data_IF_866384578258
#
_entry.id   IF_866384578258
#
_cell.length_a   1.000
_cell.length_b   1.000
_cell.length_c   1.000
_cell.angle_alpha   90.00
_cell.angle_beta   90.00
_cell.angle_gamma   90.00
#
_symmetry.space_group_name_H-M   'P 1'
#
loop_
_entity.id
_entity.type
_entity.pdbx_description
1 polymer ?
#
# COMPACT_ATOMS: atom_id res chain seq x y z
N UNK A 1 63.94 -4.84 -6.09
CA UNK A 1 64.25 -3.23 -5.67
C UNK A 1 62.60 -3.03 -5.88
N UNK A 2 62.06 -3.15 -4.65
CA UNK A 2 60.68 -2.95 -4.48
C UNK A 2 60.58 -2.18 -3.10
N UNK A 3 60.10 -0.65 -3.34
CA UNK A 3 59.57 0.04 -2.37
C UNK A 3 59.66 1.39 -2.74
N UNK A 4 58.85 2.21 -3.50
CA UNK A 4 58.51 3.85 -3.48
C UNK A 4 56.43 3.31 -3.97
N UNK A 5 55.74 2.45 -3.10
CA UNK A 5 54.05 2.50 -3.84
C UNK A 5 53.65 2.03 -2.11
N UNK A 6 53.78 2.70 -1.31
CA UNK A 6 53.68 2.37 0.40
C UNK A 6 53.58 3.99 0.91
N UNK A 7 53.04 4.83 0.89
CA UNK A 7 52.72 6.22 1.84
C UNK A 7 51.51 7.01 1.13
N UNK A 8 50.37 6.93 0.45
CA UNK A 8 49.30 7.94 0.25
C UNK A 8 48.36 7.36 0.54
N UNK A 9 47.64 6.10 1.06
CA UNK A 9 46.29 6.01 1.77
C UNK A 9 45.81 5.19 2.72
N UNK A 10 46.79 6.29 3.93
CA UNK A 10 45.78 5.93 5.24
C UNK A 10 46.70 6.67 6.40
N UNK A 11 45.88 8.11 5.93
CA UNK A 11 45.56 9.18 7.14
C UNK A 11 44.61 10.17 7.02
N UNK A 12 43.40 9.83 6.39
CA UNK A 12 42.26 10.99 6.32
C UNK A 12 40.85 10.74 6.78
N UNK A 13 40.57 9.06 6.76
CA UNK A 13 39.25 8.68 6.92
C UNK A 13 38.77 7.81 8.28
N UNK A 14 39.08 8.49 9.04
CA UNK A 14 38.37 8.16 10.76
C UNK A 14 37.76 9.43 10.85
N UNK A 15 37.86 10.24 11.01
CA UNK A 15 36.55 11.51 11.63
C UNK A 15 35.37 11.33 11.13
N UNK A 16 35.19 11.39 9.77
CA UNK A 16 34.16 11.23 8.88
C UNK A 16 33.18 10.36 9.35
N UNK A 17 33.87 9.02 9.15
CA UNK A 17 32.99 7.78 9.61
C UNK A 17 32.13 8.12 11.05
N UNK A 18 32.87 8.61 11.71
CA UNK A 18 32.37 8.82 13.47
C UNK A 18 31.11 9.52 13.61
N UNK A 19 31.29 10.74 12.85
CA UNK A 19 30.12 11.65 12.48
C UNK A 19 28.82 10.85 12.03
N UNK A 20 29.03 10.06 10.91
CA UNK A 20 28.33 9.72 10.30
C UNK A 20 27.54 8.20 11.22
N UNK A 21 27.97 8.03 12.56
CA UNK A 21 27.25 7.04 13.37
C UNK A 21 26.67 7.83 14.21
N UNK A 22 27.53 8.72 14.92
CA UNK A 22 26.47 9.79 15.61
C UNK A 22 25.26 10.36 15.23
N UNK A 23 25.51 10.82 13.80
CA UNK A 23 24.36 11.53 13.13
C UNK A 23 23.40 9.97 12.92
N UNK A 24 23.54 8.88 12.41
CA UNK A 24 22.87 7.84 12.80
C UNK A 24 22.11 7.26 13.96
N UNK A 25 22.38 7.36 15.12
CA UNK A 25 22.57 7.18 16.23
C UNK A 25 21.56 8.09 16.68
N UNK A 26 21.87 9.42 16.37
CA UNK A 26 20.77 10.16 16.75
C UNK A 26 19.62 10.52 15.93
N UNK A 27 19.64 10.36 14.66
CA UNK A 27 18.73 9.80 14.09
C UNK A 27 17.95 8.12 14.30
N UNK A 28 18.76 7.68 15.25
CA UNK A 28 18.02 6.35 15.74
C UNK A 28 17.21 6.60 17.19
N UNK A 29 17.85 7.82 17.92
CA UNK A 29 17.16 8.75 18.63
C UNK A 29 16.26 9.73 18.60
N UNK A 30 16.28 10.28 17.34
CA UNK A 30 15.30 11.05 17.04
C UNK A 30 14.00 9.74 16.60
N UNK A 31 14.15 9.26 15.88
CA UNK A 31 13.26 8.36 15.10
C UNK A 31 13.06 7.40 16.36
N UNK A 32 13.02 7.03 17.39
CA UNK A 32 12.84 6.53 18.62
C UNK A 32 12.32 7.79 19.39
N UNK A 33 12.31 8.92 19.66
CA UNK A 33 11.86 9.95 19.82
C UNK A 33 10.59 10.22 19.08
N UNK A 34 10.39 10.29 17.96
CA UNK A 34 9.82 10.55 17.31
C UNK A 34 8.89 9.48 17.25
N UNK A 35 9.37 8.09 17.09
CA UNK A 35 8.76 6.70 17.44
C UNK A 35 7.54 6.74 18.69
N UNK A 36 8.29 7.50 20.03
CA UNK A 36 7.06 7.80 21.00
C UNK A 36 6.44 8.79 20.66
N UNK A 37 6.54 9.97 19.88
CA UNK A 37 5.26 10.85 19.88
C UNK A 37 4.96 10.82 18.35
N UNK A 38 4.91 10.25 17.09
CA UNK A 38 4.25 9.71 16.33
C UNK A 38 3.10 9.00 16.97
N UNK A 39 2.25 9.55 17.61
CA UNK A 39 0.56 8.83 17.43
C UNK A 39 0.67 8.61 16.19
N UNK A 40 0.23 7.23 15.46
CA UNK A 40 -0.16 7.30 14.12
C UNK A 40 -1.78 7.70 13.82
N UNK A 41 -1.60 8.75 12.98
CA UNK A 41 -2.65 9.62 12.73
C UNK A 41 -4.06 8.61 12.80
N UNK A 42 -4.86 8.63 14.10
CA UNK A 42 -6.53 7.28 13.69
C UNK A 42 -7.35 8.23 13.11
N UNK A 43 -7.02 9.89 13.10
CA UNK A 43 -8.29 10.81 12.82
C UNK A 43 -7.74 11.54 11.30
N UNK A 44 -8.59 11.93 11.21
CA UNK A 44 -8.57 13.47 9.54
C UNK A 44 -7.90 14.51 10.34
N UNK A 45 -7.84 14.92 11.30
CA UNK A 45 -7.76 16.19 12.42
C UNK A 45 -5.98 15.53 12.52
N UNK A 46 -4.96 14.71 12.84
CA UNK A 46 -3.71 14.28 12.82
C UNK A 46 -3.12 14.45 11.71
N UNK A 47 -3.86 13.62 10.85
CA UNK A 47 -3.09 13.95 9.88
C UNK A 47 -3.39 15.44 9.05
N UNK A 48 -4.35 15.84 9.12
CA UNK A 48 -3.92 17.72 9.16
C UNK A 48 -3.09 18.06 9.54
N UNK A 49 -2.49 18.44 11.36
CA UNK A 49 -1.53 18.52 11.67
C UNK A 49 -0.42 18.26 11.59
N UNK A 50 -0.27 16.99 11.48
CA UNK A 50 1.14 16.33 10.75
C UNK A 50 1.25 16.82 9.39
N UNK A 51 0.50 17.42 8.53
CA UNK A 51 0.76 17.68 7.51
C UNK A 51 1.03 18.94 7.13
N UNK A 52 0.37 20.19 8.23
CA UNK A 52 1.06 21.49 8.60
C UNK A 52 2.45 21.70 8.62
N UNK A 53 2.50 20.71 9.58
CA UNK A 53 4.06 20.56 10.80
C UNK A 53 5.51 20.29 9.38
N UNK A 54 4.84 19.06 8.36
CA UNK A 54 5.75 18.24 7.51
C UNK A 54 5.94 19.86 6.39
N UNK A 55 4.62 20.42 5.92
CA UNK A 55 4.86 21.51 5.57
C UNK A 55 6.19 22.99 6.10
N UNK A 56 5.64 23.40 6.71
CA UNK A 56 6.32 24.00 7.89
C UNK A 56 8.16 23.57 7.50
N UNK A 57 8.37 22.46 7.99
CA UNK A 57 9.39 21.53 8.12
C UNK A 57 9.85 21.66 6.40
N UNK A 58 9.35 21.83 5.34
CA UNK A 58 9.36 21.60 4.63
C UNK A 58 9.94 22.62 3.72
N UNK A 59 9.82 23.58 3.90
CA UNK A 59 10.57 24.93 3.44
C UNK A 59 12.05 25.01 3.97
N UNK A 60 12.54 24.86 4.64
CA UNK A 60 14.32 24.32 5.06
C UNK A 60 14.53 23.15 4.61
N UNK A 61 14.00 21.86 4.63
CA UNK A 61 14.75 20.33 4.50
C UNK A 61 13.40 19.62 3.14
N UNK A 62 13.19 20.39 2.67
CA UNK A 62 12.38 19.35 1.07
C UNK A 62 13.02 17.98 0.59
N UNK A 63 14.37 18.15 1.06
CA UNK A 63 14.50 16.44 0.35
C UNK A 63 14.60 15.66 1.49
N UNK A 64 14.49 15.97 2.99
CA UNK A 64 14.68 14.99 3.90
C UNK A 64 13.11 14.77 4.36
N UNK A 65 12.19 15.50 4.26
CA UNK A 65 10.59 15.15 4.27
C UNK A 65 10.43 14.20 3.37
N UNK A 66 10.96 14.60 2.14
CA UNK A 66 10.81 13.70 0.94
C UNK A 66 10.72 12.20 1.14
N UNK A 67 12.40 11.98 1.59
CA UNK A 67 12.88 10.77 2.10
C UNK A 67 12.28 10.05 3.19
N UNK A 68 12.24 10.65 3.97
CA UNK A 68 11.43 9.99 5.60
C UNK A 68 10.24 9.85 5.15
N UNK A 69 9.29 10.61 3.86
CA UNK A 69 8.07 9.72 3.44
C UNK A 69 7.80 8.55 2.85
N UNK A 70 8.57 8.80 2.03
CA UNK A 70 9.23 7.45 0.99
C UNK A 70 9.65 6.67 1.69
N UNK A 71 10.50 6.35 2.73
CA UNK A 71 11.05 4.86 3.50
C UNK A 71 9.78 4.67 4.46
N UNK A 72 9.21 5.66 4.94
CA UNK A 72 8.09 4.91 5.79
C UNK A 72 6.74 4.31 4.59
N UNK A 73 6.35 5.13 3.91
CA UNK A 73 5.59 4.40 2.45
C UNK A 73 6.23 3.05 2.48
N UNK A 74 7.63 3.12 2.33
CA UNK A 74 7.74 1.48 1.39
C UNK A 74 8.18 0.40 2.54
N UNK A 75 8.31 0.74 3.78
CA UNK A 75 8.64 0.38 4.86
C UNK A 75 6.99 -0.40 4.97
N UNK A 76 6.04 0.07 5.35
CA UNK A 76 4.57 0.04 5.28
C UNK A 76 4.08 -0.87 4.33
N UNK A 77 4.31 -0.62 3.04
CA UNK A 77 3.66 -1.29 2.12
C UNK A 77 4.48 -2.78 1.86
N UNK A 78 5.76 -2.84 2.13
CA UNK A 78 6.87 -3.93 1.97
C UNK A 78 6.27 -5.21 3.40
N UNK A 79 5.99 -4.43 4.42
CA UNK A 79 5.51 -5.31 5.59
C UNK A 79 3.97 -5.42 5.67
N UNK A 80 3.04 -5.11 4.34
CA UNK A 80 1.73 -5.07 4.68
C UNK A 80 0.80 -4.44 5.62
N UNK A 81 1.41 -3.50 6.12
CA UNK A 81 0.71 -3.11 7.41
C UNK A 81 -0.06 -2.27 6.83
N UNK A 82 -1.42 -2.43 8.06
CA UNK A 82 -2.49 -1.94 7.41
C UNK A 82 -2.25 0.33 7.61
N UNK A 83 -3.07 0.71 6.87
CA UNK A 83 -3.12 2.33 7.04
C UNK A 83 -1.91 2.70 5.95
N UNK A 84 -1.56 1.98 4.72
CA UNK A 84 -1.02 2.84 3.68
C UNK A 84 -1.91 3.99 2.99
N UNK A 85 -3.62 3.60 2.85
CA UNK A 85 -4.65 4.79 2.89
C UNK A 85 -3.91 6.18 3.27
N UNK A 86 -3.39 6.20 4.39
CA UNK A 86 -3.78 7.52 5.08
C UNK A 86 -1.95 8.49 3.91
N UNK A 87 -1.25 7.45 3.84
CA UNK A 87 0.01 7.77 3.53
C UNK A 87 -0.36 8.52 1.85
N UNK A 88 -1.44 7.80 1.44
CA UNK A 88 -1.34 8.36 -0.12
C UNK A 88 -2.42 9.73 0.08
N UNK A 89 -3.43 10.14 0.83
CA UNK A 89 -3.77 11.06 1.55
C UNK A 89 -2.81 12.05 1.86
N UNK A 90 -1.69 12.03 2.32
CA UNK A 90 -0.71 12.53 2.98
C UNK A 90 -0.04 13.28 1.63
N UNK A 91 0.08 12.37 0.82
CA UNK A 91 0.90 12.50 -0.24
C UNK A 91 0.63 13.72 -1.46
N UNK A 92 -1.04 13.55 -1.36
CA UNK A 92 -2.16 14.59 -1.88
C UNK A 92 -1.65 15.81 -1.20
N UNK A 93 -1.75 15.91 0.09
CA UNK A 93 -2.08 17.26 0.81
C UNK A 93 -0.65 17.90 0.71
N UNK A 94 0.74 17.05 0.97
CA UNK A 94 1.78 17.48 0.57
C UNK A 94 2.37 18.41 -0.92
N UNK A 95 2.12 16.98 -1.69
CA UNK A 95 2.55 16.80 -3.19
C UNK A 95 1.63 17.54 -3.67
N UNK A 96 0.00 17.94 -3.62
CA UNK A 96 -0.70 18.19 -4.71
C UNK A 96 -1.29 16.59 -5.34
N UNK A 97 -1.80 17.19 -6.34
CA UNK A 97 -3.00 15.67 -6.90
C UNK A 97 -2.30 14.88 -7.64
N UNK A 98 -1.89 15.70 -8.75
CA UNK A 98 -0.76 14.91 -10.07
C UNK A 98 0.87 14.50 -9.85
N UNK A 99 1.31 15.26 -9.02
CA UNK A 99 2.78 14.44 -7.96
C UNK A 99 2.39 13.91 -7.33
N UNK A 100 1.77 13.64 -6.40
CA UNK A 100 0.91 13.03 -5.43
C UNK A 100 0.47 11.61 -5.90
N UNK A 101 -0.07 11.26 -7.06
CA UNK A 101 -0.52 10.58 -7.64
C UNK A 101 0.48 9.49 -8.04
N UNK A 102 1.89 10.71 -8.97
CA UNK A 102 2.91 9.82 -9.41
C UNK A 102 3.97 9.12 -8.74
N UNK A 103 4.01 10.19 -7.28
CA UNK A 103 4.96 9.48 -6.34
C UNK A 103 3.96 7.89 -5.63
N UNK A 104 3.29 8.02 -5.21
CA UNK A 104 2.26 7.01 -4.84
C UNK A 104 2.36 6.04 -5.24
N UNK A 105 1.96 5.79 -6.85
CA UNK A 105 1.58 5.09 -7.83
C UNK A 105 3.41 4.15 -7.85
N UNK A 106 4.44 5.14 -7.77
CA UNK A 106 6.01 4.22 -8.01
C UNK A 106 6.06 3.76 -6.38
N UNK A 107 5.89 4.26 -5.66
CA UNK A 107 5.72 3.82 -4.24
C UNK A 107 5.08 2.74 -3.48
N UNK A 108 3.55 2.61 -4.06
CA UNK A 108 2.93 1.35 -4.15
C UNK A 108 3.52 0.39 -4.95
N UNK A 109 4.21 0.45 -5.88
CA UNK A 109 4.80 -0.50 -7.11
C UNK A 109 6.13 -1.32 -6.58
N UNK A 110 7.15 -0.48 -6.08
CA UNK A 110 7.98 -0.86 -5.58
C UNK A 110 7.98 -1.41 -4.20
N UNK A 111 6.94 -0.97 -3.18
CA UNK A 111 6.97 -1.19 -1.90
C UNK A 111 6.24 -2.67 -1.65
N UNK A 112 5.14 -2.32 -2.73
CA UNK A 112 4.55 -4.07 -3.33
C UNK A 112 5.45 -4.78 -3.87
N UNK A 113 6.30 -4.82 -4.60
CA UNK A 113 7.55 -5.85 -5.05
C UNK A 113 8.82 -5.68 -3.56
N UNK A 114 8.55 -5.27 -2.76
CA UNK A 114 9.76 -5.57 -1.59
C UNK A 114 8.64 -6.91 -0.96
N UNK A 115 7.75 -6.43 -0.34
CA UNK A 115 6.61 -7.01 -0.08
C UNK A 115 6.58 -8.86 -0.82
N UNK A 116 6.33 -8.71 -1.79
CA UNK A 116 6.56 -9.82 -3.03
C UNK A 116 7.69 -10.86 -2.81
N UNK A 117 8.99 -10.24 -3.05
CA UNK A 117 10.41 -10.86 -2.19
C UNK A 117 10.77 -11.20 -1.30
N UNK A 118 9.67 -10.68 0.02
CA UNK A 118 10.04 -10.61 1.50
C UNK A 118 9.13 -12.04 1.75
N UNK A 119 7.80 -11.99 0.75
CA UNK A 119 6.88 -13.68 0.92
C UNK A 119 7.84 -14.59 -0.11
N UNK A 120 8.87 -14.06 -1.34
CA UNK A 120 9.27 -15.21 -2.05
C UNK A 120 10.19 -15.95 -1.20
N UNK A 121 11.04 -15.17 -0.24
CA UNK A 121 11.98 -15.79 0.89
C UNK A 121 11.48 -16.66 1.57
N UNK A 122 10.45 -15.94 2.42
CA UNK A 122 10.88 -16.43 3.59
C UNK A 122 8.66 -16.96 3.60
N UNK A 123 7.50 -16.62 2.45
CA UNK A 123 6.75 -17.41 2.93
C UNK A 123 6.84 -18.56 2.23
N UNK A 124 6.91 -18.43 0.97
CA UNK A 124 6.70 -19.36 0.09
C UNK A 124 7.68 -20.69 0.15
N UNK A 125 8.62 -20.84 1.28
CA UNK A 125 9.07 -22.18 1.94
C UNK A 125 7.98 -22.73 2.95
N UNK A 126 7.95 -21.58 3.76
CA UNK A 126 7.14 -22.21 4.94
C UNK A 126 5.65 -22.58 4.19
N UNK A 127 4.92 -21.79 3.49
CA UNK A 127 3.21 -22.17 2.76
C UNK A 127 3.15 -23.63 2.14
N UNK A 128 4.61 -23.98 1.36
CA UNK A 128 4.88 -25.00 0.36
C UNK A 128 5.11 -26.43 1.38
N UNK A 129 5.90 -25.84 2.32
CA UNK A 129 6.17 -27.17 3.64
C UNK A 129 4.97 -27.62 4.11
N UNK A 130 3.47 -26.77 4.56
CA UNK A 130 2.37 -26.87 5.05
C UNK A 130 1.40 -27.32 4.33
N UNK A 131 1.34 -26.74 3.12
CA UNK A 131 0.37 -27.33 1.87
C UNK A 131 0.48 -27.40 0.81
N UNK A 132 1.69 -28.74 0.62
CA UNK A 132 1.96 -28.75 -0.89
C UNK A 132 1.05 -28.95 -1.68
N UNK A 133 0.28 -29.63 -1.84
CA UNK A 133 -1.06 -30.21 -2.58
C UNK A 133 -1.71 -29.05 -3.45
N UNK A 134 -1.83 -28.29 -2.24
CA UNK A 134 -2.49 -27.01 -2.44
C UNK A 134 -2.36 -26.06 -3.31
N UNK A 135 -0.80 -25.88 -3.02
CA UNK A 135 0.04 -24.80 -3.47
C UNK A 135 0.32 -25.06 -4.72
N UNK A 136 0.20 -27.01 -5.37
CA UNK A 136 0.69 -27.04 -6.46
C UNK A 136 -0.48 -27.01 -7.79
N UNK A 137 -1.54 -27.32 -6.83
CA UNK A 137 -3.03 -27.41 -8.03
C UNK A 137 -2.91 -25.87 -7.82
N UNK A 138 -2.74 -24.52 -7.42
CA UNK A 138 -2.93 -23.23 -7.66
C UNK A 138 -1.88 -23.08 -8.68
N UNK A 139 -0.92 -23.52 -8.52
CA UNK A 139 0.43 -22.93 -9.46
C UNK A 139 0.44 -23.50 -11.43
N UNK A 140 -0.39 -25.03 -11.07
CA UNK A 140 -0.63 -25.56 -12.12
C UNK A 140 -1.68 -24.61 -13.10
N UNK A 141 -3.06 -24.64 -11.89
CA UNK A 141 -3.91 -23.34 -12.36
C UNK A 141 -3.50 -21.87 -13.23
N UNK A 142 -2.49 -21.69 -12.28
CA UNK A 142 -2.26 -20.22 -12.83
C UNK A 142 -0.92 -20.54 -14.05
N UNK A 143 -0.68 -21.67 -14.16
CA UNK A 143 0.49 -22.22 -15.60
C UNK A 143 -0.68 -22.09 -16.60
N UNK A 144 -1.26 -22.66 -16.31
CA UNK A 144 -2.82 -23.04 -17.43
C UNK A 144 -3.47 -21.73 -18.03
N UNK A 145 -3.40 -20.55 -17.54
CA UNK A 145 -4.09 -19.42 -17.63
C UNK A 145 -2.81 -18.25 -17.60
N UNK A 146 -1.79 -18.66 -17.70
CA UNK A 146 -0.61 -17.57 -18.02
C UNK A 146 -0.75 -16.54 -18.79
N UNK A 147 -1.91 -16.71 -19.72
CA UNK A 147 -2.07 -15.66 -21.01
C UNK A 147 -2.97 -14.74 -20.16
N UNK A 148 -3.36 -14.83 -19.89
CA UNK A 148 -4.51 -14.08 -19.03
C UNK A 148 -4.70 -13.65 -17.43
N UNK A 149 -3.76 -14.34 -16.92
CA UNK A 149 -2.83 -13.61 -15.34
C UNK A 149 -2.82 -12.59 -14.98
N UNK A 150 -2.34 -11.74 -16.18
CA UNK A 150 -1.82 -9.92 -16.04
C UNK A 150 -3.47 -9.09 -15.70
N UNK A 151 -4.19 -9.59 -16.79
CA UNK A 151 -5.64 -9.18 -16.26
C UNK A 151 -6.61 -9.43 -15.58
N UNK A 152 -6.28 -10.67 -15.09
CA UNK A 152 -6.83 -11.15 -13.79
C UNK A 152 -6.96 -10.42 -12.56
N UNK A 153 -5.04 -10.33 -12.55
CA UNK A 153 -4.24 -9.58 -11.47
C UNK A 153 -5.04 -8.02 -11.22
N UNK A 154 -4.89 -7.34 -12.28
CA UNK A 154 -5.63 -6.07 -12.74
C UNK A 154 -6.99 -5.99 -12.07
N UNK A 155 -7.95 -7.34 -12.60
CA UNK A 155 -9.35 -7.56 -12.51
C UNK A 155 -9.22 -7.20 -10.62
N UNK A 156 -8.51 -8.05 -10.29
CA UNK A 156 -8.50 -8.54 -8.63
C UNK A 156 -8.06 -6.91 -7.87
N UNK A 157 -7.72 -6.10 -8.24
CA UNK A 157 -7.10 -4.95 -7.97
C UNK A 157 -8.04 -3.95 -8.05
N UNK A 158 -8.63 -4.12 -9.00
CA UNK A 158 -9.89 -2.78 -9.60
C UNK A 158 -10.94 -3.17 -9.01
N UNK A 159 -11.62 -4.40 -8.93
CA UNK A 159 -12.61 -4.71 -7.70
C UNK A 159 -11.72 -5.46 -6.69
N UNK A 160 -11.42 -4.67 -4.97
CA UNK A 160 -11.01 -4.95 -4.17
C UNK A 160 -12.21 -6.29 -3.64
N UNK A 161 -12.30 -7.40 -4.23
CA UNK A 161 -12.85 -8.63 -3.33
C UNK A 161 -11.95 -8.86 -2.76
N UNK A 162 -10.02 -8.95 -3.08
CA UNK A 162 -9.61 -9.19 -2.13
C UNK A 162 -8.21 -8.22 -1.72
N UNK A 163 -7.84 -8.58 -0.19
CA UNK A 163 -7.03 -7.16 0.38
C UNK A 163 -5.68 -7.50 -0.45
N UNK A 164 -5.03 -5.57 -1.14
CA UNK A 164 -3.83 -6.01 -1.76
C UNK A 164 -3.03 -6.72 -0.96
N UNK A 165 -2.52 -6.65 0.36
CA UNK A 165 -1.56 -7.44 1.13
C UNK A 165 -1.31 -8.78 0.81
N UNK A 166 -2.55 -9.46 0.59
CA UNK A 166 -2.94 -10.97 0.40
C UNK A 166 -2.44 -10.76 -0.98
N UNK A 167 -2.30 -10.58 -2.02
CA UNK A 167 -2.30 -10.29 -3.40
C UNK A 167 -0.99 -10.46 -3.53
N UNK A 168 -0.38 -9.36 -2.84
CA UNK A 168 1.21 -9.21 -2.84
C UNK A 168 1.63 -9.91 -1.86
N UNK A 169 1.61 -11.18 -1.20
CA UNK A 169 1.52 -12.15 -0.57
C UNK A 169 2.04 -13.78 -1.42
N UNK A 170 0.70 -13.09 -2.08
CA UNK A 170 0.87 -14.89 -2.52
C UNK A 170 1.04 -14.64 -4.08
N UNK A 171 1.25 -14.39 -4.79
CA UNK A 171 1.68 -14.14 -6.53
C UNK A 171 3.24 -14.81 -5.82
N UNK A 172 4.41 -14.70 -5.44
CA UNK A 172 5.00 -15.44 -5.25
C UNK A 172 5.02 -17.26 -5.02
N UNK A 173 4.14 -17.26 -4.31
CA UNK A 173 3.45 -18.78 -4.03
C UNK A 173 3.35 -18.87 -4.93
N UNK A 174 2.47 -18.57 -6.00
CA UNK A 174 1.64 -18.89 -7.24
C UNK A 174 3.04 -18.83 -8.69
N UNK A 175 3.87 -18.48 -7.97
CA UNK A 175 4.68 -18.51 -9.34
C UNK A 175 4.43 -17.57 -10.35
N UNK A 176 3.95 -16.36 -9.69
CA UNK A 176 3.69 -15.20 -10.98
C UNK A 176 5.02 -14.40 -10.88
N UNK A 177 5.31 -14.23 -12.49
CA UNK A 177 6.41 -13.40 -13.06
C UNK A 177 6.07 -11.81 -12.19
N UNK A 178 7.67 -11.68 -11.57
CA UNK A 178 7.15 -10.35 -11.13
C UNK A 178 7.33 -9.16 -11.54
N UNK A 179 7.26 -8.86 -13.18
CA UNK A 179 7.17 -7.96 -13.92
C UNK A 179 5.63 -7.84 -14.12
N UNK A 180 4.62 -9.01 -14.19
CA UNK A 180 3.47 -8.60 -14.53
C UNK A 180 2.41 -8.59 -13.51
N UNK A 181 3.22 -8.62 -11.93
CA UNK A 181 2.92 -8.50 -10.87
C UNK A 181 3.24 -6.62 -10.91
N UNK A 182 4.07 -6.50 -11.29
CA UNK A 182 4.77 -4.96 -10.75
C UNK A 182 3.77 -3.88 -11.82
N UNK A 183 3.58 -4.22 -12.98
CA UNK A 183 2.53 -4.02 -13.47
C UNK A 183 1.11 -3.58 -13.55
N UNK A 184 0.77 -4.82 -13.21
CA UNK A 184 -0.50 -5.00 -12.16
C UNK A 184 -0.85 -4.19 -11.16
N UNK A 185 0.09 -3.67 -10.11
CA UNK A 185 0.12 -3.20 -9.44
C UNK A 185 0.19 -1.48 -9.55
N UNK A 186 1.23 -1.31 -10.26
CA UNK A 186 1.08 -0.26 -11.14
C UNK A 186 -0.25 0.61 -11.84
N UNK A 187 -0.88 -0.39 -12.77
CA UNK A 187 -1.65 -0.42 -13.53
C UNK A 187 -3.19 -0.06 -12.25
N UNK A 188 -3.23 -1.11 -11.77
CA UNK A 188 -4.23 -1.64 -11.51
C UNK A 188 -5.10 -0.85 -10.41
N UNK A 189 -3.58 -0.10 -9.23
CA UNK A 189 -4.11 0.69 -8.10
C UNK A 189 -3.78 2.33 -8.28
N UNK A 190 -4.02 2.77 -9.75
CA UNK A 190 -4.26 4.14 -10.24
C UNK A 190 -5.44 4.48 -9.22
N UNK A 191 -6.45 3.79 -9.81
CA UNK A 191 -7.88 5.12 -9.39
C UNK A 191 -7.82 4.72 -8.22
N UNK A 192 -7.52 3.85 -6.94
CA UNK A 192 -7.36 3.82 -5.62
C UNK A 192 -6.55 5.14 -5.18
N UNK A 193 -5.36 5.13 -6.12
CA UNK A 193 -4.31 5.89 -5.44
C UNK A 193 -4.58 7.41 -5.65
N UNK A 194 -5.08 7.59 -6.80
CA UNK A 194 -5.60 8.77 -6.97
C UNK A 194 -7.37 9.39 -6.05
N UNK A 195 -8.28 8.53 -6.21
CA UNK A 195 -8.93 8.97 -4.96
C UNK A 195 -8.37 9.40 -3.78
N UNK A 196 -7.62 8.78 -3.22
CA UNK A 196 -6.48 8.85 -1.75
C UNK A 196 -5.81 10.32 -2.08
N UNK A 197 -5.21 10.32 -2.69
CA UNK A 197 -4.49 11.46 -3.00
C UNK A 197 -5.33 12.96 -3.44
N UNK A 198 -6.38 12.94 -4.31
CA UNK A 198 -7.54 14.16 -4.19
C UNK A 198 -8.13 14.25 -3.18
N UNK A 199 -8.50 13.13 -2.21
CA UNK A 199 -8.83 13.66 -1.21
C UNK A 199 -7.77 14.39 -0.42
N UNK A 200 -7.18 14.20 -0.29
CA UNK A 200 -5.79 14.78 0.46
C UNK A 200 -5.59 16.44 0.06
N UNK A 201 -5.27 16.36 -1.73
CA UNK A 201 -5.30 17.67 -2.08
C UNK A 201 -6.59 18.71 -1.62
N UNK A 202 -7.83 18.25 -1.80
CA UNK A 202 -8.90 18.94 -1.46
C UNK A 202 -8.84 19.25 0.10
N UNK A 203 -8.24 18.41 0.87
CA UNK A 203 -8.08 18.70 2.30
C UNK A 203 -7.25 19.68 2.34
N UNK A 204 -6.06 19.93 1.80
CA UNK A 204 -5.16 20.99 2.02
C UNK A 204 -5.58 22.16 1.53
N UNK A 205 -6.68 22.26 0.83
CA UNK A 205 -7.17 23.54 0.45
C UNK A 205 -8.25 24.00 1.36
N UNK A 206 -8.66 23.47 2.35
CA UNK A 206 -9.63 23.57 3.34
C UNK A 206 -9.12 24.29 4.58
N UNK A 207 -8.23 25.71 4.14
CA UNK A 207 -7.63 25.89 5.51
C UNK A 207 -8.25 26.37 6.28
N UNK A 208 -9.72 27.01 6.21
CA UNK A 208 -10.53 27.51 7.70
C UNK A 208 -11.29 26.53 8.14
N UNK A 209 -11.45 26.16 9.38
CA UNK A 209 -12.58 25.21 10.33
C UNK A 209 -14.15 25.79 10.05
N UNK A 210 -14.12 26.74 9.83
CA UNK A 210 -15.82 27.18 9.29
C UNK A 210 -16.47 26.53 7.85
N UNK A 211 -15.32 26.49 6.66
CA UNK A 211 -15.52 25.97 6.22
C UNK A 211 -15.87 24.21 6.23
N UNK A 212 -15.52 23.39 7.28
CA UNK A 212 -15.93 21.96 7.07
C UNK A 212 -17.34 22.49 8.13
N UNK A 213 -18.20 23.01 8.39
CA UNK A 213 -19.35 23.08 8.89
C UNK A 213 -20.21 22.80 7.25
N UNK A 214 -19.60 24.37 5.85
CA UNK A 214 -20.54 24.50 5.12
C UNK A 214 -21.03 23.20 4.48
N UNK A 215 -22.14 23.35 4.08
CA UNK A 215 -23.25 22.43 3.77
C UNK A 215 -22.64 22.00 2.71
N UNK A 216 -22.02 22.07 1.70
CA UNK A 216 -21.72 22.31 0.41
C UNK A 216 -20.46 21.14 0.79
N UNK A 217 -19.96 21.21 1.57
CA UNK A 217 -18.50 20.72 1.96
C UNK A 217 -19.22 18.96 2.51
N UNK A 218 -20.13 18.88 3.49
CA UNK A 218 -20.82 17.85 3.85
C UNK A 218 -21.32 17.22 2.67
N UNK A 219 -22.11 17.45 1.37
CA UNK A 219 -22.18 17.21 0.69
C UNK A 219 -21.66 16.66 -0.19
N UNK A 220 -19.98 16.92 -0.52
CA UNK A 220 -18.85 16.69 -1.23
C UNK A 220 -18.52 15.30 -0.82
N UNK A 221 -18.17 15.23 0.59
CA UNK A 221 -18.17 13.57 1.62
C UNK A 221 -18.95 13.10 1.55
N UNK A 222 -20.47 13.30 1.42
CA UNK A 222 -21.31 12.60 1.52
C UNK A 222 -21.37 11.69 0.18
N UNK A 223 -21.15 12.74 -0.97
CA UNK A 223 -20.66 11.83 -2.47
C UNK A 223 -19.42 11.13 -2.67
N UNK A 224 -18.72 11.59 -1.63
CA UNK A 224 -17.34 10.56 -1.85
C UNK A 224 -17.73 9.34 -1.37
N UNK A 225 -18.02 9.47 0.15
CA UNK A 225 -18.67 8.32 0.86
C UNK A 225 -19.65 7.63 0.02
N UNK A 226 -20.75 7.78 -0.39
CA UNK A 226 -21.78 7.45 -1.24
C UNK A 226 -20.84 6.33 -2.50
N UNK A 227 -20.21 7.19 -3.28
CA UNK A 227 -19.55 6.50 -4.53
C UNK A 227 -18.31 5.52 -3.91
N UNK A 228 -17.85 5.88 -2.51
CA UNK A 228 -16.97 4.89 -2.03
C UNK A 228 -17.95 3.61 -1.29
N UNK A 229 -19.05 3.60 -0.93
CA UNK A 229 -19.88 2.64 -0.45
C UNK A 229 -20.59 1.44 -1.45
N UNK A 230 -20.35 2.29 -3.03
CA UNK A 230 -21.36 1.49 -3.43
C UNK A 230 -20.79 0.18 -4.16
N UNK A 231 -19.47 0.37 -4.69
CA UNK A 231 -18.22 -1.19 -4.85
C UNK A 231 -19.14 -2.20 -3.77
N UNK A 232 -19.03 -1.63 -2.04
CA UNK A 232 -18.88 -2.44 -1.28
C UNK A 232 -20.79 -3.10 -0.80
N UNK A 233 -21.53 -2.22 -1.11
CA UNK A 233 -23.06 -2.42 -1.24
C UNK A 233 -23.54 -3.48 -2.40
N UNK A 234 -23.12 -2.71 -3.53
CA UNK A 234 -23.44 -4.21 -4.64
C UNK A 234 -22.85 -5.38 -4.56
N UNK A 235 -21.63 -5.57 -4.00
CA UNK A 235 -21.01 -6.42 -3.75
C UNK A 235 -21.68 -7.37 -2.49
N UNK A 236 -22.48 -6.79 -1.60
CA UNK A 236 -23.00 -7.52 -0.58
C UNK A 236 -25.02 -8.24 -1.10
N UNK A 237 -25.16 -7.30 -2.48
CA UNK A 237 -26.33 -7.44 -2.62
C UNK A 237 -26.17 -8.22 -3.78
N UNK A 238 -24.95 -8.52 -4.74
CA UNK A 238 -25.04 -9.61 -5.35
C UNK A 238 -24.41 -10.84 -4.69
N UNK A 239 -23.87 -10.93 -3.48
CA UNK A 239 -23.66 -12.01 -2.58
C UNK A 239 -24.82 -12.96 -1.80
N UNK A 240 -25.40 -11.96 -1.46
CA UNK A 240 -26.15 -12.32 -0.78
C UNK A 240 -27.63 -12.71 -1.66
N UNK A 241 -28.32 -12.51 -3.43
CA UNK A 241 -28.55 -12.43 -4.33
C UNK A 241 -28.13 -14.64 -4.16
N UNK A 242 -26.77 -14.81 -4.44
CA UNK A 242 -26.66 -15.85 -4.69
C UNK A 242 -26.66 -16.90 -3.82
N UNK A 243 -26.51 -16.35 -2.33
CA UNK A 243 -27.15 -17.16 -1.38
C UNK A 243 -28.29 -17.96 -1.33
N UNK A 244 -29.19 -16.59 -1.61
CA UNK A 244 -30.72 -17.11 -1.42
C UNK A 244 -31.11 -17.72 -2.98
N UNK A 245 -30.12 -18.14 -4.09
CA UNK A 245 -31.22 -18.62 -4.70
C UNK A 245 -30.19 -20.34 -4.79
N UNK A 246 -29.32 -20.43 -3.91
CA UNK A 246 -28.74 -22.02 -3.47
C UNK A 246 -29.62 -22.08 -2.33
N UNK A 247 -30.00 -21.73 -1.56
CA UNK A 247 -30.73 -21.69 -0.67
C UNK A 247 -32.45 -22.21 -1.72
N UNK A 248 -32.87 -21.31 -2.16
CA UNK A 248 -34.28 -21.99 -2.37
C UNK A 248 -33.67 -23.31 -3.81
N UNK A 249 -32.82 -23.17 -4.26
CA UNK A 249 -32.80 -24.29 -5.27
C UNK A 249 -32.36 -26.03 -4.36
N UNK A 250 -31.65 -25.42 -2.94
CA UNK A 250 -31.53 -27.14 -2.46
C UNK A 250 -32.74 -27.64 -1.77
N UNK A 251 -33.53 -26.20 -1.19
CA UNK A 251 -35.30 -26.91 -0.67
C UNK A 251 -35.69 -27.59 -1.29
N UNK A 252 -36.14 -26.93 -3.11
CA UNK A 252 -36.42 -28.00 -4.61
C UNK A 252 -36.30 -29.30 -4.67
N UNK A 253 -34.77 -29.14 -4.63
CA UNK A 253 -34.40 -30.61 -4.74
C UNK A 253 -34.43 -31.54 -3.23
N UNK A 254 -34.75 -31.12 -1.97
CA UNK A 254 -35.07 -32.03 -1.16
C UNK A 254 -36.76 -32.06 -1.30
N UNK A 255 -37.12 -31.65 -1.55
CA UNK A 255 -38.94 -31.86 -1.68
C UNK A 255 -38.88 -32.94 -2.80
N UNK A 256 -38.63 -32.88 -4.13
CA UNK A 256 -38.33 -33.51 -4.72
C UNK A 256 -37.81 -35.10 -4.46
N UNK A 257 -36.70 -35.58 -4.07
CA UNK A 257 -36.60 -36.72 -3.39
C UNK A 257 -37.61 -37.52 -2.80
N UNK A 258 -38.16 -36.90 -1.75
CA UNK A 258 -39.27 -37.24 -0.25
C UNK A 258 -40.50 -37.94 -1.58
N UNK A 259 -40.57 -37.52 -2.38
CA UNK A 259 -41.97 -37.96 -3.22
C UNK A 259 -41.98 -39.12 -4.45
N UNK A 260 -40.41 -39.85 -4.14
CA UNK A 260 -40.26 -41.10 -4.72
C UNK A 260 -39.89 -42.10 -3.93
#
# INVERSE_FOLDING_TARGET
MMGTFKNLFWKEDTASDFIRYEAVFDCLHLLFQISRSLWFPSDLAELRELSEVLREYRKEHQVYVFLLFCSAYLYKQSFAIPGSSFLNVLAGALFGPWLGLLLCCVLTSVGATGCYLLSSVFGKQLVVSYFPDKVFLLQKKVEENRNGLFFFLLFLRLFPMTPNWFLNLSAPILNIPIVQFFFSVLIGLIPYNFICVQTGSILSTLTSLDALFSWETAFKLLAIALVALVPGTLIKKVSQKDLRLKETSNAHSLNSRKVT
#
